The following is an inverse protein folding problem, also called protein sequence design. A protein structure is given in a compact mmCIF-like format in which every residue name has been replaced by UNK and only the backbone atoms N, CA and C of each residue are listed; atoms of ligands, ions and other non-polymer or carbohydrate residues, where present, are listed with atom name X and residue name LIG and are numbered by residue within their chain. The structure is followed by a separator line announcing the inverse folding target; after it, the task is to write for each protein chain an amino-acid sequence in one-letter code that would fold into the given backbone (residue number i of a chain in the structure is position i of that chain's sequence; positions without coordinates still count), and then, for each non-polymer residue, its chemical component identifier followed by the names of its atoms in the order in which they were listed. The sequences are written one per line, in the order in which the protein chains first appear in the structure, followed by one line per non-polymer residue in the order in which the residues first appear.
data_IF_974505907186
#
_entry.id   IF_974505907186
#
_cell.length_a   1.000
_cell.length_b   1.000
_cell.length_c   1.000
_cell.angle_alpha   90.00
_cell.angle_beta   90.00
_cell.angle_gamma   90.00
#
_symmetry.space_group_name_H-M   'P 1'
#
loop_
_entity.id
_entity.type
_entity.pdbx_description
1 polymer ?
#
# COMPACT_ATOMS: atom_id res chain seq x y z
N UNK A 1 -45.42 7.29 4.19
CA UNK A 1 -43.30 6.34 4.67
C UNK A 1 -42.43 7.81 4.34
N UNK A 2 -41.55 8.12 5.30
CA UNK A 2 -41.31 9.35 5.45
C UNK A 2 -39.75 9.24 4.91
N UNK A 3 -39.50 11.05 4.15
CA UNK A 3 -38.24 11.16 3.18
C UNK A 3 -36.98 10.16 3.97
N UNK A 4 -36.49 10.26 5.30
CA UNK A 4 -35.57 9.18 5.77
C UNK A 4 -35.71 7.77 5.21
N UNK A 5 -37.03 7.28 5.34
CA UNK A 5 -36.81 5.76 5.36
C UNK A 5 -36.82 5.65 3.69
N UNK A 6 -37.06 6.57 3.02
CA UNK A 6 -37.46 6.30 1.42
C UNK A 6 -35.52 6.47 1.05
N UNK A 7 -34.90 7.46 1.88
CA UNK A 7 -33.65 7.64 1.30
C UNK A 7 -32.57 6.56 2.02
N UNK A 8 -32.62 5.69 3.16
CA UNK A 8 -32.22 4.93 3.67
C UNK A 8 -32.75 3.51 2.72
N UNK A 9 -33.91 3.22 2.07
CA UNK A 9 -33.91 2.18 1.32
C UNK A 9 -33.05 2.47 0.04
N UNK A 10 -32.85 3.66 -0.86
CA UNK A 10 -32.02 3.59 -1.82
C UNK A 10 -30.62 3.66 -1.60
N UNK A 11 -30.21 4.07 -0.62
CA UNK A 11 -28.84 3.94 -0.09
C UNK A 11 -28.46 2.79 0.17
N UNK A 12 -29.21 1.76 0.39
CA UNK A 12 -29.12 0.01 1.18
C UNK A 12 -29.08 -0.70 -0.63
N UNK A 13 -29.32 0.01 -1.42
CA UNK A 13 -28.71 -0.70 -2.88
C UNK A 13 -27.70 -0.01 -3.16
N UNK A 14 -27.03 1.32 -3.18
CA UNK A 14 -25.87 1.43 -3.64
C UNK A 14 -24.61 0.61 -3.18
N UNK A 15 -23.58 0.33 -3.59
CA UNK A 15 -22.25 0.06 -3.47
C UNK A 15 -21.86 0.23 -1.84
N UNK A 16 -21.52 -0.61 -0.64
CA UNK A 16 -21.09 0.03 0.67
C UNK A 16 -20.26 0.80 0.27
N UNK A 17 -19.85 1.60 1.10
CA UNK A 17 -18.12 2.47 1.36
C UNK A 17 -17.85 1.91 2.32
N UNK A 18 -16.27 1.16 1.68
CA UNK A 18 -15.77 0.95 3.15
C UNK A 18 -14.33 1.20 2.79
N UNK A 19 -13.76 1.25 3.75
CA UNK A 19 -12.39 1.86 4.15
C UNK A 19 -11.72 0.19 5.04
N UNK A 20 -10.72 -0.36 3.68
CA UNK A 20 -10.18 -1.59 3.83
C UNK A 20 -8.74 -1.63 4.49
N UNK A 21 -8.15 -2.21 5.67
CA UNK A 21 -7.02 -2.09 6.23
C UNK A 21 -6.52 -3.49 5.98
N UNK A 22 -5.45 -3.60 5.49
CA UNK A 22 -4.90 -5.36 4.83
C UNK A 22 -3.79 -5.01 6.17
N UNK A 23 -4.11 -6.28 6.75
CA UNK A 23 -3.13 -6.28 7.82
C UNK A 23 -1.80 -7.80 7.24
N UNK A 24 -0.89 -8.62 8.18
CA UNK A 24 -0.28 -9.08 7.58
C UNK A 24 -0.97 -10.31 6.72
N UNK A 25 -0.46 -10.62 5.59
CA UNK A 25 -1.22 -11.37 4.47
C UNK A 25 -2.45 -10.95 3.81
N UNK A 26 -2.88 -9.83 3.67
CA UNK A 26 -4.44 -9.92 3.48
C UNK A 26 -3.99 -8.71 2.18
N UNK A 27 -3.05 -8.23 1.94
CA UNK A 27 -2.73 -7.17 0.81
C UNK A 27 -3.80 -8.03 -0.48
N UNK A 28 -2.99 -8.97 -0.89
CA UNK A 28 -4.00 -9.29 -2.14
C UNK A 28 -5.65 -9.36 -2.29
N UNK A 29 -6.16 -9.95 -1.14
CA UNK A 29 -7.60 -10.44 -0.54
C UNK A 29 -8.11 -9.00 -0.82
N UNK A 30 -7.68 -8.07 -0.16
CA UNK A 30 -7.88 -6.46 -0.03
C UNK A 30 -7.84 -5.96 -1.35
N UNK A 31 -7.13 -6.01 -2.48
CA UNK A 31 -7.06 -5.80 -3.77
C UNK A 31 -8.12 -6.38 -4.52
N UNK A 32 -8.59 -7.32 -4.02
CA UNK A 32 -9.83 -8.46 -4.95
C UNK A 32 -11.00 -7.94 -4.86
N UNK A 33 -11.27 -7.06 -3.48
CA UNK A 33 -12.20 -6.57 -3.37
C UNK A 33 -12.83 -5.25 -4.41
N UNK A 34 -11.72 -4.85 -5.09
CA UNK A 34 -12.02 -3.85 -5.63
C UNK A 34 -12.71 -4.52 -7.38
N UNK A 35 -13.19 -5.41 -6.86
CA UNK A 35 -13.68 -6.40 -8.37
C UNK A 35 -15.04 -6.60 -7.86
N UNK A 36 -15.58 -6.62 -6.67
CA UNK A 36 -16.47 -6.92 -5.84
C UNK A 36 -17.18 -5.75 -5.88
N UNK A 37 -18.74 -5.27 -6.95
CA UNK A 37 -19.34 -3.96 -7.26
C UNK A 37 -20.25 -3.78 -6.35
N UNK A 38 -20.31 -4.57 -5.25
CA UNK A 38 -20.91 -4.07 -4.04
C UNK A 38 -20.53 -3.52 -3.07
N UNK A 39 -19.27 -3.75 -3.33
CA UNK A 39 -18.58 -2.28 -2.38
C UNK A 39 -18.05 -1.32 -2.62
N UNK A 40 -18.10 0.10 -2.44
CA UNK A 40 -16.78 0.58 -2.39
C UNK A 40 -15.95 1.19 -1.79
N UNK A 41 -14.42 0.50 -2.17
CA UNK A 41 -13.60 1.43 -1.25
C UNK A 41 -13.26 2.48 -1.66
N UNK A 42 -12.94 3.09 0.05
CA UNK A 42 -12.33 4.54 -0.08
C UNK A 42 -11.20 4.73 0.26
N UNK A 43 -10.81 5.96 -0.03
CA UNK A 43 -9.28 6.35 0.42
C UNK A 43 -9.19 7.23 1.65
N UNK A 44 -10.36 7.29 2.44
CA UNK A 44 -10.27 8.66 3.47
C UNK A 44 -11.56 7.35 4.37
N UNK A 45 -11.07 7.50 6.16
CA UNK A 45 -12.27 7.03 6.76
C UNK A 45 -13.29 7.72 6.69
N UNK A 46 -13.18 9.10 6.67
CA UNK A 46 -14.32 10.07 6.32
C UNK A 46 -15.51 9.70 5.38
N UNK A 47 -14.97 8.74 4.33
CA UNK A 47 -16.01 8.54 3.38
C UNK A 47 -16.51 7.01 3.29
N UNK A 48 -16.23 6.44 4.55
CA UNK A 48 -16.57 4.63 4.92
C UNK A 48 -17.70 4.66 5.70
N UNK A 49 -18.19 4.18 6.12
CA UNK A 49 -19.53 3.17 7.03
C UNK A 49 -18.72 2.24 7.52
N UNK A 50 -17.87 1.51 6.92
CA UNK A 50 -17.39 0.29 7.31
C UNK A 50 -15.65 0.76 7.25
N UNK A 51 -15.68 0.32 8.58
CA UNK A 51 -13.83 0.09 8.81
C UNK A 51 -13.76 -1.72 8.26
N UNK A 52 -13.17 -2.38 7.09
CA UNK A 52 -12.46 -3.16 7.18
C UNK A 52 -11.52 -4.15 7.48
N UNK A 53 -11.48 -4.76 8.53
CA UNK A 53 -10.13 -5.09 9.13
C UNK A 53 -9.62 -6.57 8.59
N UNK A 54 -8.77 -6.89 7.43
CA UNK A 54 -8.17 -7.90 6.83
C UNK A 54 -6.83 -8.63 7.60
N UNK A 55 -6.91 -10.24 7.57
CA UNK A 55 -6.24 -10.54 8.24
C UNK A 55 -5.48 -10.07 9.87
N UNK A 56 -3.98 -10.25 10.15
CA UNK A 56 -3.83 -9.61 11.58
C UNK A 56 -2.95 -8.96 12.01
N UNK A 57 -3.76 -7.45 12.32
CA UNK A 57 -3.11 -6.25 12.42
C UNK A 57 -2.10 -6.45 13.85
N UNK A 58 -0.61 -6.06 13.83
CA UNK A 58 -0.03 -6.05 14.90
C UNK A 58 -0.68 -5.34 15.98
N UNK A 59 -0.67 -5.38 17.15
CA UNK A 59 -1.12 -4.83 18.46
C UNK A 59 -0.42 -3.41 18.64
N UNK A 60 0.32 -3.30 18.72
CA UNK A 60 1.06 -1.38 18.28
C UNK A 60 0.54 -0.57 17.89
N UNK A 61 -0.05 -1.23 16.99
CA UNK A 61 -1.00 -0.60 15.64
C UNK A 61 -2.47 0.00 16.18
N UNK A 62 -2.55 -0.20 17.06
CA UNK A 62 -3.94 -0.15 18.02
C UNK A 62 -4.54 1.05 17.95
N UNK A 63 -3.72 2.56 18.39
CA UNK A 63 -4.33 3.57 18.94
C UNK A 63 -4.71 4.44 16.73
N UNK A 64 -4.02 3.61 16.23
CA UNK A 64 -4.05 4.04 14.35
C UNK A 64 -5.45 3.60 14.13
N UNK A 65 -5.94 2.42 14.54
CA UNK A 65 -6.58 1.24 14.03
C UNK A 65 -8.23 2.25 14.85
N UNK A 66 -7.85 2.84 16.26
CA UNK A 66 -8.91 3.95 17.19
C UNK A 66 -9.20 4.47 15.73
N UNK A 67 -8.42 5.71 15.59
CA UNK A 67 -7.86 6.79 14.90
C UNK A 67 -8.94 6.67 13.77
N UNK A 68 -8.72 5.50 13.03
CA UNK A 68 -9.41 5.31 11.75
C UNK A 68 -10.62 5.16 12.07
N UNK A 69 -11.23 4.36 13.11
CA UNK A 69 -12.32 3.77 13.39
C UNK A 69 -13.05 5.25 13.92
N UNK A 70 -12.59 5.97 14.39
CA UNK A 70 -13.64 7.28 15.25
C UNK A 70 -13.76 8.49 13.74
N UNK A 71 -12.75 8.07 13.02
CA UNK A 71 -12.90 9.16 11.14
C UNK A 71 -13.69 8.35 10.51
N UNK A 72 -14.47 7.59 11.21
CA UNK A 72 -15.50 7.34 10.20
C UNK A 72 -16.67 8.16 10.19
N UNK A 73 -17.27 8.02 8.97
CA UNK A 73 -18.54 8.56 8.85
C UNK A 73 -20.01 7.95 9.60
N UNK A 74 -20.67 8.34 10.40
CA UNK A 74 -22.02 7.86 10.94
C UNK A 74 -22.85 7.38 10.39
N UNK A 75 -24.25 6.71 10.45
CA UNK A 75 -23.65 5.26 10.99
C UNK A 75 -22.31 4.69 10.81
N UNK A 76 -21.53 3.54 12.03
CA UNK A 76 -20.09 3.24 11.67
C UNK A 76 -20.39 2.08 11.83
N UNK A 77 -19.24 1.31 12.02
CA UNK A 77 -19.07 -0.37 12.15
C UNK A 77 -17.56 -0.53 11.76
N UNK A 78 -17.36 -1.91 12.46
CA UNK A 78 -15.55 -2.54 11.89
C UNK A 78 -16.37 -3.83 11.66
N UNK A 79 -15.72 -4.75 11.04
CA UNK A 79 -15.63 -5.75 10.60
C UNK A 79 -14.34 -6.55 10.33
N UNK A 80 -13.99 -7.35 10.60
CA UNK A 80 -12.85 -8.08 10.83
C UNK A 80 -12.89 -9.94 10.22
N UNK A 81 -12.24 -9.72 8.76
CA UNK A 81 -11.85 -10.99 8.13
C UNK A 81 -10.82 -11.30 8.35
N UNK A 82 -10.70 -12.71 9.32
CA UNK A 82 -9.92 -13.26 10.02
C UNK A 82 -8.82 -14.23 8.84
N UNK A 83 -9.40 -14.60 7.21
CA UNK A 83 -8.09 -14.85 6.22
C UNK A 83 -7.35 -16.18 6.82
N UNK A 84 -8.19 -17.00 7.83
CA UNK A 84 -7.24 -17.98 8.47
C UNK A 84 -6.43 -17.65 9.68
N UNK A 85 -6.79 -16.39 10.21
CA UNK A 85 -5.57 -15.69 11.26
C UNK A 85 -6.31 -16.23 12.40
N UNK A 86 -5.43 -16.56 13.63
CA UNK A 86 -6.24 -16.91 15.34
C UNK A 86 -6.43 -15.81 16.34
N UNK A 87 -5.39 -14.75 15.57
CA UNK A 87 -4.97 -13.46 15.99
C UNK A 87 -6.10 -12.40 15.84
N UNK A 88 -7.05 -12.75 16.73
CA UNK A 88 -8.32 -11.10 16.43
C UNK A 88 -7.28 -9.54 16.57
N UNK A 89 -8.26 -8.65 16.18
CA UNK A 89 -7.59 -7.54 15.93
C UNK A 89 -7.65 -6.71 17.14
N UNK A 90 -6.39 -5.60 17.65
CA UNK A 90 -7.19 -5.18 18.53
C UNK A 90 -7.88 -4.69 19.27
N UNK A 91 -8.71 -3.94 18.11
CA UNK A 91 -9.64 -3.31 18.60
C UNK A 91 -11.08 -4.34 17.58
N UNK A 92 -12.18 -4.48 19.42
CA UNK A 92 -13.15 -5.92 19.03
C UNK A 92 -13.64 -5.53 18.08
N UNK A 93 -14.36 -6.43 16.60
CA UNK A 93 -15.22 -6.48 15.42
C UNK A 93 -16.34 -6.48 15.95
N UNK A 94 -17.41 -5.72 15.20
CA UNK A 94 -18.87 -6.12 15.90
C UNK A 94 -19.24 -7.20 14.44
N UNK A 95 -18.26 -7.98 13.76
CA UNK A 95 -19.01 -9.11 12.93
C UNK A 95 -17.62 -9.54 12.50
N UNK A 96 -17.56 -10.62 12.78
CA UNK A 96 -16.48 -11.59 12.45
C UNK A 96 -16.76 -12.46 11.38
N UNK A 97 -15.74 -12.63 10.16
CA UNK A 97 -15.63 -13.31 9.02
C UNK A 97 -14.77 -14.38 9.20
N UNK A 98 -14.60 -15.68 9.40
CA UNK A 98 -14.01 -16.18 9.08
C UNK A 98 -13.51 -17.11 7.77
N UNK A 99 -14.37 -17.27 6.56
CA UNK A 99 -14.21 -17.68 5.58
C UNK A 99 -13.33 -16.95 5.01
N UNK A 100 -12.81 -17.60 4.22
CA UNK A 100 -11.79 -17.25 2.90
C UNK A 100 -12.53 -16.50 1.42
N UNK A 101 -13.81 -17.44 1.33
CA UNK A 101 -14.04 -16.91 0.33
C UNK A 101 -14.87 -14.96 0.09
N UNK A 102 -14.42 -14.55 -0.52
CA UNK A 102 -14.84 -12.79 -0.48
C UNK A 102 -16.13 -12.71 -0.47
N UNK A 103 -17.15 -13.94 -1.34
CA UNK A 103 -18.29 -13.77 -1.43
C UNK A 103 -19.28 -13.80 -0.08
N UNK A 104 -18.66 -14.58 1.02
CA UNK A 104 -19.19 -14.58 2.23
C UNK A 104 -19.23 -13.02 2.96
N UNK A 105 -17.60 -12.38 3.04
CA UNK A 105 -17.55 -11.14 3.49
C UNK A 105 -18.04 -10.31 2.92
N UNK A 106 -18.61 -10.39 1.48
CA UNK A 106 -19.35 -9.19 1.11
C UNK A 106 -21.23 -9.14 1.44
N UNK A 107 -21.09 -10.37 1.50
CA UNK A 107 -22.60 -10.43 1.77
C UNK A 107 -22.51 -10.16 3.55
N UNK A 108 -22.11 -10.57 4.38
CA UNK A 108 -21.43 -9.48 6.13
C UNK A 108 -21.83 -8.32 5.59
N UNK A 109 -20.35 -7.90 4.98
CA UNK A 109 -20.75 -6.44 4.92
C UNK A 109 -21.70 -5.65 4.39
N UNK A 110 -22.52 -6.22 3.44
CA UNK A 110 -23.63 -5.86 3.04
C UNK A 110 -24.87 -5.56 3.93
N UNK A 111 -25.28 -6.80 4.29
CA UNK A 111 -26.53 -6.79 5.08
C UNK A 111 -25.95 -6.33 7.04
N UNK A 112 -25.09 -6.15 7.13
CA UNK A 112 -24.41 -4.77 8.33
C UNK A 112 -24.60 -3.27 8.29
N UNK A 113 -24.24 -3.58 6.35
CA UNK A 113 -24.50 -1.82 6.26
C UNK A 113 -25.97 -1.39 6.05
N UNK A 114 -26.79 -2.47 5.97
CA UNK A 114 -28.24 -2.46 5.68
C UNK A 114 -28.68 -2.38 7.00
N UNK A 115 -28.28 -3.14 8.44
CA UNK A 115 -29.03 -3.06 9.34
C UNK A 115 -28.83 -1.77 10.26
N UNK A 116 -27.05 -1.47 10.07
CA UNK A 116 -26.87 -0.04 10.59
C UNK A 116 -27.75 1.30 10.20
N UNK A 117 -28.01 1.38 8.66
CA UNK A 117 -28.98 2.02 8.13
C UNK A 117 -30.32 2.15 8.49
N UNK A 118 -31.21 1.00 8.53
CA UNK A 118 -32.21 0.94 8.78
C UNK A 118 -32.42 1.25 10.61
N UNK A 119 -31.48 1.24 11.25
CA UNK A 119 -31.35 1.18 12.90
C UNK A 119 -31.25 -0.44 13.86
N UNK A 120 -31.46 -1.24 12.61
CA UNK A 120 -31.20 -2.98 13.81
C UNK A 120 -30.16 -3.01 14.03
N UNK A 121 -29.21 -2.17 13.69
CA UNK A 121 -27.69 -2.12 14.08
C UNK A 121 -27.20 -0.75 14.81
N UNK A 122 -26.61 -0.74 15.97
CA UNK A 122 -26.53 0.82 16.23
C UNK A 122 -24.88 1.10 15.93
N UNK A 123 -24.98 2.31 15.85
CA UNK A 123 -23.77 2.48 15.29
C UNK A 123 -22.77 2.61 16.20
N UNK A 124 -21.09 2.16 15.94
CA UNK A 124 -20.15 1.40 17.14
C UNK A 124 -19.61 2.93 17.48
N UNK A 125 -20.14 3.23 18.72
CA UNK A 125 -19.45 4.10 19.77
C UNK A 125 -18.04 4.49 19.81
N UNK A 126 -17.20 5.66 19.65
CA UNK A 126 -15.71 6.21 20.03
C UNK A 126 -14.88 4.88 20.74
N UNK A 127 -14.05 5.25 20.10
CA UNK A 127 -12.96 4.47 20.83
C UNK A 127 -12.28 5.30 21.60
N UNK A 128 -11.38 6.18 21.13
CA UNK A 128 -10.76 7.12 21.71
C UNK A 128 -11.46 8.21 22.41
N UNK A 129 -10.83 8.66 24.32
CA UNK A 129 -11.85 9.56 24.77
C UNK A 129 -12.21 11.14 24.33
N UNK A 130 -13.15 11.68 24.52
CA UNK A 130 -13.49 12.32 24.03
C UNK A 130 -12.70 13.83 24.87
N UNK A 131 -11.78 13.82 25.21
CA UNK A 131 -10.77 14.79 25.76
C UNK A 131 -10.17 15.98 24.64
N UNK A 132 -10.10 17.21 25.39
CA UNK A 132 -9.50 18.76 24.34
C UNK A 132 -7.96 18.05 24.48
N UNK A 133 -7.44 17.99 23.40
CA UNK A 133 -5.94 17.83 22.64
C UNK A 133 -5.18 18.59 23.15
N UNK A 134 -5.50 19.76 23.87
CA UNK A 134 -4.61 20.24 24.68
C UNK A 134 -5.19 21.17 25.74
N UNK A 135 -4.74 20.88 26.84
CA UNK A 135 -5.44 21.78 28.25
C UNK A 135 -5.23 23.07 27.81
N UNK A 136 -6.27 23.54 28.53
CA UNK A 136 -6.81 24.82 28.70
C UNK A 136 -5.51 25.73 29.96
N UNK A 137 -5.02 26.53 28.83
CA UNK A 137 -3.68 27.67 30.26
C UNK A 137 -4.61 29.05 30.56
N UNK A 138 -6.09 29.02 30.20
CA UNK A 138 -6.17 30.64 30.76
C UNK A 138 -5.82 31.38 30.00
N UNK A 139 -6.48 32.60 30.17
CA UNK A 139 -6.49 34.35 29.47
C UNK A 139 -4.49 35.02 29.85
N UNK A 140 -4.29 34.83 28.46
CA UNK A 140 -2.33 35.49 28.48
C UNK A 140 -2.55 36.80 29.14
N UNK A 141 -1.31 37.27 29.46
CA UNK A 141 -0.96 38.11 30.89
C UNK A 141 -1.66 39.71 30.25
N UNK A 142 -1.83 40.27 29.10
CA UNK A 142 -2.63 41.04 28.68
C UNK A 142 -3.41 41.08 28.03
N UNK A 143 -4.43 40.31 28.31
CA UNK A 143 -6.08 40.44 28.19
C UNK A 143 -6.90 39.81 26.85
N UNK A 144 -5.22 40.22 26.12
CA UNK A 144 -5.14 39.61 24.61
C UNK A 144 -5.94 37.55 24.33
N UNK A 145 -6.76 37.52 23.66
CA UNK A 145 -7.13 36.57 23.73
C UNK A 145 -8.77 36.03 24.42
N UNK A 146 -9.88 35.66 23.30
CA UNK A 146 -10.79 35.93 23.76
C UNK A 146 -11.15 34.62 25.10
N UNK A 147 -12.10 34.30 25.42
CA UNK A 147 -12.10 33.25 26.76
C UNK A 147 -12.52 31.08 25.67
N UNK A 148 -10.81 31.55 25.16
CA UNK A 148 -10.46 30.02 24.39
C UNK A 148 -9.13 30.23 23.65
N UNK A 149 -7.68 30.75 24.47
CA UNK A 149 -6.85 30.70 23.57
C UNK A 149 -5.65 29.56 24.19
N UNK A 150 -5.49 28.48 23.92
CA UNK A 150 -5.01 27.34 23.73
C UNK A 150 -3.46 27.42 23.52
N UNK A 151 -2.85 28.50 23.69
CA UNK A 151 -1.20 29.01 24.04
C UNK A 151 -0.48 28.71 22.82
N UNK A 152 -1.30 28.90 21.58
CA UNK A 152 -0.25 29.07 20.29
C UNK A 152 -0.73 27.67 19.88
N UNK A 153 -1.51 27.16 20.10
CA UNK A 153 -1.41 25.65 19.75
C UNK A 153 -3.51 25.70 19.17
N UNK A 154 -3.87 25.98 18.55
CA UNK A 154 -5.69 25.72 18.44
C UNK A 154 -6.25 24.36 17.70
N UNK A 155 -7.40 23.96 18.72
CA UNK A 155 -7.37 22.60 18.92
C UNK A 155 -6.54 21.58 19.15
N UNK A 156 -5.57 21.77 19.94
CA UNK A 156 -4.15 20.93 20.22
C UNK A 156 -3.28 20.82 18.74
N UNK A 157 -3.60 21.24 17.79
CA UNK A 157 -2.51 21.01 16.77
C UNK A 157 -1.85 22.56 16.65
N UNK A 158 -0.48 22.80 16.62
CA UNK A 158 0.39 23.87 16.71
C UNK A 158 0.36 24.69 15.44
N UNK A 159 0.10 25.84 15.62
CA UNK A 159 0.10 26.55 14.18
C UNK A 159 1.57 25.97 13.32
N UNK A 160 1.26 26.38 12.36
CA UNK A 160 2.17 26.19 11.00
C UNK A 160 3.04 27.38 11.14
N UNK A 161 4.56 26.51 11.45
CA UNK A 161 5.55 27.64 11.29
C UNK A 161 5.98 28.23 10.25
N UNK A 162 6.37 29.11 9.60
CA UNK A 162 6.76 30.00 8.35
C UNK A 162 8.09 29.92 7.66
N UNK A 163 8.55 29.27 6.29
CA UNK A 163 9.87 29.41 5.93
C UNK A 163 9.87 29.94 4.68
N UNK A 164 11.00 29.78 3.93
CA UNK A 164 11.17 30.87 2.81
C UNK A 164 10.48 29.17 2.28
N UNK A 165 9.79 29.76 0.74
CA UNK A 165 9.74 29.14 -0.45
C UNK A 165 10.61 29.15 -1.62
N UNK A 166 10.73 28.53 -2.68
CA UNK A 166 11.32 27.91 -4.08
C UNK A 166 11.52 29.61 -4.78
N UNK A 167 10.14 30.55 -4.46
CA UNK A 167 10.09 31.85 -5.05
C UNK A 167 10.58 33.20 -3.99
N UNK A 168 11.14 32.74 -2.88
CA UNK A 168 11.34 33.83 -1.70
C UNK A 168 10.75 34.23 -0.98
N UNK A 169 9.23 33.79 -1.21
CA UNK A 169 8.28 33.87 -0.50
C UNK A 169 7.96 33.10 0.67
N UNK A 170 7.38 33.49 2.11
CA UNK A 170 7.29 32.96 3.22
C UNK A 170 5.86 32.23 3.41
N UNK A 171 6.08 30.83 3.05
CA UNK A 171 4.05 30.21 3.52
C UNK A 171 4.59 29.32 5.04
N UNK A 172 3.43 28.95 5.17
CA UNK A 172 3.02 27.88 6.20
C UNK A 172 3.59 26.65 5.57
N UNK A 173 4.64 26.15 7.05
CA UNK A 173 5.28 25.03 6.73
C UNK A 173 4.29 23.70 7.31
N UNK A 174 3.45 22.58 7.06
CA UNK A 174 2.92 21.94 7.67
C UNK A 174 3.73 20.43 8.06
N UNK A 175 3.53 19.98 9.13
CA UNK A 175 3.55 18.48 9.34
C UNK A 175 2.88 18.08 9.31
N UNK A 176 2.99 16.65 8.72
CA UNK A 176 2.19 15.72 8.67
C UNK A 176 2.55 14.38 8.68
N UNK A 177 2.08 13.29 9.05
CA UNK A 177 2.55 12.31 9.40
C UNK A 177 0.98 10.94 8.84
N UNK A 178 1.62 10.78 7.54
CA UNK A 178 0.84 9.79 6.88
C UNK A 178 1.44 8.45 6.72
N UNK A 179 0.44 7.50 6.93
CA UNK A 179 0.04 6.46 7.70
C UNK A 179 -0.19 5.61 8.88
N UNK A 180 -0.28 4.72 9.65
CA UNK A 180 0.10 3.42 8.82
C UNK A 180 -0.55 2.64 7.79
N UNK A 181 -1.71 3.34 7.75
CA UNK A 181 -3.18 2.78 6.69
C UNK A 181 -3.51 3.89 5.96
N UNK A 182 -2.58 4.65 5.39
CA UNK A 182 -2.97 5.46 4.07
C UNK A 182 -3.29 4.66 2.74
N UNK A 183 -4.28 4.51 2.36
CA UNK A 183 -4.95 3.95 1.37
C UNK A 183 -3.77 3.61 0.15
N UNK A 184 -2.98 4.45 -0.37
CA UNK A 184 -1.63 4.55 -1.23
C UNK A 184 -0.71 3.55 -1.27
N UNK A 185 -0.36 4.01 0.40
CA UNK A 185 1.20 3.71 0.54
C UNK A 185 0.70 1.68 1.52
N UNK A 186 1.82 1.17 1.08
CA UNK A 186 1.97 -0.03 2.15
C UNK A 186 1.22 0.09 3.66
N UNK A 187 0.70 -1.03 3.85
CA UNK A 187 0.50 -0.77 5.33
C UNK A 187 1.55 -1.20 6.12
N UNK A 188 1.66 0.07 7.22
CA UNK A 188 3.06 -0.20 8.26
C UNK A 188 3.71 1.11 7.58
N UNK A 189 3.90 1.28 6.25
CA UNK A 189 4.57 2.76 6.12
C UNK A 189 4.04 4.51 6.39
N UNK A 190 5.06 4.93 7.29
CA UNK A 190 4.57 5.95 8.05
C UNK A 190 5.86 7.09 7.26
N UNK A 191 5.24 7.84 6.89
CA UNK A 191 6.12 9.56 6.34
C UNK A 191 5.63 10.56 7.31
N UNK A 192 7.07 11.24 7.89
CA UNK A 192 6.71 12.83 8.48
C UNK A 192 6.86 13.44 7.33
N UNK A 193 6.40 14.26 6.94
CA UNK A 193 6.18 15.13 5.62
C UNK A 193 6.04 16.79 6.15
N UNK A 194 7.09 17.22 5.44
CA UNK A 194 6.98 19.17 6.01
C UNK A 194 6.57 19.29 4.33
N UNK A 195 5.28 19.94 4.81
CA UNK A 195 4.38 20.22 3.14
C UNK A 195 4.70 22.09 3.61
N UNK A 196 4.87 22.58 1.86
CA UNK A 196 4.87 23.55 1.74
C UNK A 196 3.46 24.03 0.72
N UNK A 197 2.24 24.37 0.87
CA UNK A 197 1.40 24.02 -0.03
C UNK A 197 1.43 22.74 -0.60
N UNK A 198 1.49 22.40 -1.85
CA UNK A 198 1.77 20.81 -2.60
C UNK A 198 2.63 20.17 -2.25
N UNK A 199 3.93 21.04 -2.46
CA UNK A 199 4.95 20.80 -2.41
C UNK A 199 5.60 20.41 -1.07
N UNK A 200 6.36 19.38 -1.16
CA UNK A 200 7.24 18.27 -0.05
C UNK A 200 8.66 19.00 0.07
N UNK A 201 9.33 19.67 0.96
CA UNK A 201 9.96 20.27 1.60
C UNK A 201 10.84 19.52 2.14
N UNK A 202 10.26 18.25 3.29
CA UNK A 202 11.26 17.58 3.32
C UNK A 202 10.44 16.26 4.32
N UNK A 203 11.10 14.88 3.88
CA UNK A 203 10.13 13.62 4.49
C UNK A 203 11.35 13.17 4.56
N UNK A 204 10.69 12.19 6.12
CA UNK A 204 11.20 11.01 7.00
C UNK A 204 10.27 10.24 6.99
N UNK A 205 10.82 8.54 7.04
CA UNK A 205 10.46 7.23 7.12
C UNK A 205 10.63 7.52 8.43
N UNK A 206 9.40 7.32 9.60
CA UNK A 206 8.99 6.92 10.71
C UNK A 206 9.46 5.43 10.87
N UNK A 207 10.27 4.95 11.73
CA UNK A 207 11.18 4.32 12.47
C UNK A 207 10.20 3.73 13.65
N UNK A 208 10.24 2.40 13.76
CA UNK A 208 10.11 1.50 14.94
C UNK A 208 10.03 2.56 16.17
N UNK A 209 9.34 2.47 17.47
CA UNK A 209 9.83 2.87 18.59
C UNK A 209 10.28 1.98 19.64
N UNK A 210 11.25 2.34 19.87
CA UNK A 210 11.95 0.96 20.88
C UNK A 210 11.21 0.60 21.94
N UNK A 211 10.63 -1.01 21.77
CA UNK A 211 10.18 -1.58 22.52
C UNK A 211 8.68 -1.95 21.73
N UNK A 212 8.46 -2.02 20.76
CA UNK A 212 7.41 -2.50 19.95
C UNK A 212 7.81 -4.06 19.70
N UNK A 213 7.06 -5.20 20.19
CA UNK A 213 7.52 -6.48 19.55
C UNK A 213 7.44 -7.14 17.87
N UNK A 214 8.54 -7.31 17.60
CA UNK A 214 8.57 -7.94 16.40
C UNK A 214 7.19 -8.60 15.79
N UNK A 215 7.21 -8.38 14.40
CA UNK A 215 6.00 -9.16 14.40
C UNK A 215 6.44 -10.29 13.59
N UNK A 216 6.00 -11.38 14.02
CA UNK A 216 6.24 -12.76 13.53
C UNK A 216 5.58 -12.81 12.20
N UNK A 217 6.10 -12.48 11.34
CA UNK A 217 4.66 -12.42 9.52
C UNK A 217 5.23 -14.08 9.24
N UNK A 218 4.87 -15.08 9.60
CA UNK A 218 4.75 -16.31 8.47
C UNK A 218 3.42 -15.94 7.66
N UNK A 219 3.79 -15.51 6.32
CA UNK A 219 3.37 -15.57 5.37
C UNK A 219 3.83 -16.40 4.35
N UNK A 220 2.90 -17.24 4.31
CA UNK A 220 3.44 -18.32 2.99
C UNK A 220 3.23 -17.88 1.99
N UNK A 221 4.29 -17.77 1.12
CA UNK A 221 4.06 -17.39 -0.36
C UNK A 221 5.02 -18.10 -0.77
N UNK A 222 4.87 -18.22 -2.29
CA UNK A 222 5.68 -19.45 -3.25
C UNK A 222 7.32 -19.12 -3.06
N UNK A 223 7.22 -17.50 -2.95
CA UNK A 223 8.57 -17.09 -2.78
C UNK A 223 9.29 -17.45 -1.19
N UNK A 224 8.28 -17.59 -0.52
CA UNK A 224 9.30 -17.78 0.75
C UNK A 224 9.51 -19.19 0.88
N UNK A 225 8.08 -19.96 0.08
CA UNK A 225 8.59 -21.25 0.51
C UNK A 225 9.77 -22.22 -0.54
N UNK A 226 10.20 -20.95 -1.48
CA UNK A 226 11.29 -21.08 -2.00
C UNK A 226 13.10 -20.94 -1.51
N UNK A 227 12.91 -19.61 -0.14
CA UNK A 227 14.18 -19.94 0.12
C UNK A 227 14.51 -21.38 0.83
N UNK A 228 13.82 -22.30 1.47
CA UNK A 228 14.14 -23.27 2.36
C UNK A 228 13.56 -24.76 1.86
N UNK A 229 12.82 -24.71 0.48
CA UNK A 229 12.20 -26.12 -0.19
C UNK A 229 12.21 -25.56 -2.05
N UNK A 230 12.58 -26.58 -2.88
CA UNK A 230 12.56 -26.64 -4.15
C UNK A 230 10.65 -26.16 -4.46
N UNK A 231 10.84 -25.28 -5.15
CA UNK A 231 9.61 -24.66 -5.95
C UNK A 231 9.47 -24.93 -7.39
N UNK A 232 8.09 -25.31 -8.20
CA UNK A 232 8.78 -25.14 -9.70
C UNK A 232 8.56 -23.75 -10.39
N UNK A 233 9.59 -23.71 -11.35
CA UNK A 233 9.70 -22.40 -11.92
C UNK A 233 8.32 -22.05 -12.62
N UNK A 234 7.21 -22.57 -12.99
CA UNK A 234 6.26 -22.51 -13.20
C UNK A 234 5.19 -22.16 -11.81
N UNK A 235 5.28 -22.19 -11.38
CA UNK A 235 4.75 -21.71 -10.26
C UNK A 235 5.39 -20.01 -9.70
N UNK A 236 6.34 -19.80 -9.37
CA UNK A 236 7.33 -18.72 -9.47
C UNK A 236 6.90 -17.23 -10.29
N UNK A 237 6.84 -18.11 -11.91
CA UNK A 237 6.88 -17.14 -12.39
C UNK A 237 5.47 -16.59 -13.06
N UNK A 238 4.62 -17.82 -12.98
CA UNK A 238 3.07 -17.23 -12.67
C UNK A 238 2.63 -16.59 -11.43
N UNK A 239 3.45 -16.64 -10.10
CA UNK A 239 3.09 -15.18 -8.93
C UNK A 239 3.84 -14.09 -8.74
N UNK A 240 5.53 -13.99 -9.93
CA UNK A 240 5.51 -13.04 -10.51
C UNK A 240 4.75 -12.37 -11.78
N UNK A 241 4.41 -12.84 -12.31
CA UNK A 241 3.08 -12.09 -13.11
C UNK A 241 2.17 -11.31 -12.45
N UNK A 242 1.66 -12.38 -11.64
CA UNK A 242 0.64 -12.00 -10.83
C UNK A 242 1.10 -11.06 -10.09
N UNK A 243 2.51 -10.66 -9.55
CA UNK A 243 2.38 -9.81 -8.93
C UNK A 243 2.55 -8.15 -9.14
N UNK A 244 3.11 -8.30 -10.67
CA UNK A 244 3.08 -7.31 -11.50
C UNK A 244 2.18 -6.76 -11.75
N UNK A 245 1.58 -7.30 -12.27
CA UNK A 245 -0.10 -7.04 -12.97
C UNK A 245 -1.04 -6.71 -11.95
N UNK A 246 -1.02 -6.92 -10.27
CA UNK A 246 -1.56 -6.12 -9.19
C UNK A 246 -0.71 -5.24 -8.86
N UNK A 247 0.78 -4.95 -9.21
CA UNK A 247 1.22 -3.78 -8.88
C UNK A 247 0.67 -2.46 -9.57
N UNK A 248 0.76 -3.02 -11.16
CA UNK A 248 0.38 -2.04 -11.94
C UNK A 248 -1.48 -2.06 -12.12
N UNK A 249 -2.44 -2.29 -11.58
CA UNK A 249 -3.71 -2.15 -10.71
C UNK A 249 -3.01 -1.29 -9.41
N UNK A 250 -2.85 -1.37 -8.74
CA UNK A 250 -2.57 -0.08 -7.67
C UNK A 250 -2.16 1.15 -8.28
N UNK A 251 -1.17 1.37 -9.30
CA UNK A 251 -0.95 2.18 -10.05
C UNK A 251 -2.18 3.17 -10.48
N UNK A 252 -2.58 1.97 -11.08
CA UNK A 252 -3.58 2.88 -11.97
C UNK A 252 -5.32 3.15 -10.61
N UNK A 253 -5.40 2.61 -9.96
CA UNK A 253 -6.45 2.97 -8.39
C UNK A 253 -5.69 4.59 -8.53
N UNK A 254 -4.10 4.49 -7.81
CA UNK A 254 -3.29 5.59 -7.37
C UNK A 254 -3.53 6.94 -8.80
N UNK A 255 -3.70 6.56 -9.70
CA UNK A 255 -3.98 7.43 -10.71
C UNK A 255 -5.63 7.88 -11.35
N UNK A 256 -6.40 7.81 -10.57
CA UNK A 256 -7.69 7.59 -10.64
C UNK A 256 -8.39 6.84 -11.40
N UNK A 257 -7.93 5.55 -12.41
CA UNK A 257 -8.33 4.86 -13.21
C UNK A 257 -9.21 3.66 -12.94
N UNK A 258 -9.89 3.40 -12.39
CA UNK A 258 -10.20 2.38 -11.26
C UNK A 258 -10.77 1.39 -12.23
N UNK A 259 -11.56 1.57 -13.32
CA UNK A 259 -11.79 0.90 -14.19
C UNK A 259 -10.90 0.14 -15.00
N UNK A 260 -9.83 0.71 -15.11
CA UNK A 260 -8.48 0.02 -16.01
C UNK A 260 -8.23 -1.03 -14.80
N UNK A 261 -7.77 -0.11 -13.53
CA UNK A 261 -7.28 -1.34 -12.42
C UNK A 261 -8.05 -2.79 -12.41
N UNK A 262 -9.77 -2.73 -12.52
CA UNK A 262 -10.67 -3.88 -12.06
C UNK A 262 -10.12 -4.39 -13.42
N UNK A 263 -9.64 -4.03 -14.58
CA UNK A 263 -9.60 -5.08 -15.91
C UNK A 263 -7.99 -5.64 -15.79
N UNK A 264 -6.96 -4.58 -15.26
CA UNK A 264 -5.85 -5.55 -14.75
C UNK A 264 -6.21 -7.17 -13.42
N UNK A 265 -6.73 -6.29 -12.25
CA UNK A 265 -6.39 -7.48 -11.59
C UNK A 265 -7.13 -8.73 -12.05
N UNK A 266 -8.63 -8.38 -12.77
CA UNK A 266 -9.65 -9.40 -13.42
C UNK A 266 -8.46 -10.40 -14.43
N UNK A 267 -7.84 -10.16 -14.94
CA UNK A 267 -6.41 -10.11 -15.41
C UNK A 267 -5.13 -11.15 -14.75
N UNK A 268 -4.97 -9.90 -13.78
CA UNK A 268 -3.85 -10.96 -12.96
C UNK A 268 -4.85 -12.12 -12.28
N UNK A 269 -5.84 -12.03 -11.55
CA UNK A 269 -6.56 -13.43 -10.91
C UNK A 269 -6.52 -14.53 -12.21
N UNK A 270 -6.80 -14.24 -13.21
CA UNK A 270 -6.69 -15.72 -14.19
C UNK A 270 -5.46 -15.45 -15.34
N UNK A 271 -4.56 -14.90 -14.71
CA UNK A 271 -3.25 -15.09 -16.01
C UNK A 271 -2.61 -16.61 -16.25
N UNK A 272 -2.39 -16.70 -17.46
CA UNK A 272 -2.43 -18.02 -17.72
C UNK A 272 -0.94 -18.02 -18.46
N UNK A 273 0.07 -18.79 -18.59
CA UNK A 273 1.56 -18.80 -19.59
C UNK A 273 1.39 -18.46 -20.75
N UNK A 274 -0.05 -18.55 -21.65
CA UNK A 274 -0.11 -18.49 -22.92
C UNK A 274 -0.43 -17.25 -23.07
N UNK A 275 -0.52 -15.97 -22.15
CA UNK A 275 -0.95 -14.72 -22.33
C UNK A 275 0.23 -13.60 -22.46
N UNK A 276 1.35 -14.24 -22.89
CA UNK A 276 2.12 -13.07 -23.01
C UNK A 276 1.64 -11.99 -23.85
N UNK A 277 1.36 -11.91 -25.14
CA UNK A 277 0.74 -11.24 -26.10
C UNK A 277 -0.20 -10.15 -25.53
N UNK A 278 -1.11 -10.67 -24.15
CA UNK A 278 -2.26 -10.04 -23.82
C UNK A 278 -1.60 -8.78 -22.62
N UNK A 279 0.01 -9.06 -22.04
CA UNK A 279 0.67 -8.49 -21.33
C UNK A 279 1.19 -7.20 -22.33
N UNK A 280 1.41 -7.66 -23.41
CA UNK A 280 2.20 -6.46 -24.55
C UNK A 280 0.87 -5.62 -24.74
N UNK A 281 -0.38 -6.38 -25.19
CA UNK A 281 -0.90 -5.00 -25.42
C UNK A 281 -1.20 -4.16 -24.69
N UNK A 282 -1.92 -4.89 -23.29
CA UNK A 282 -1.65 -3.78 -21.97
C UNK A 282 -0.78 -2.72 -21.82
N UNK A 283 0.66 -3.29 -22.07
CA UNK A 283 2.12 -2.41 -22.10
C UNK A 283 1.92 -1.37 -22.99
N UNK A 284 1.25 -1.96 -24.30
CA UNK A 284 1.05 -0.55 -25.93
C UNK A 284 0.03 0.13 -24.99
N UNK A 285 -1.13 -0.16 -24.77
CA UNK A 285 -1.88 0.42 -24.18
C UNK A 285 -1.50 1.65 -23.57
N UNK A 286 -1.26 1.30 -22.01
CA UNK A 286 -1.13 1.92 -20.69
C UNK A 286 0.46 2.82 -21.77
N UNK A 287 1.28 2.50 -22.80
CA UNK A 287 2.51 3.37 -22.99
C UNK A 287 1.71 4.70 -24.10
N UNK A 288 0.70 4.26 -24.52
CA UNK A 288 -0.19 5.31 -25.28
C UNK A 288 -1.08 6.20 -24.64
N UNK A 289 -1.10 6.41 -23.01
CA UNK A 289 -2.16 7.20 -22.68
C UNK A 289 -1.21 8.40 -21.98
N UNK A 290 -1.68 9.33 -22.23
CA UNK A 290 -1.17 10.88 -22.36
C UNK A 290 -1.70 11.35 -21.01
N UNK A 291 -2.43 10.50 -20.31
CA UNK A 291 -3.08 11.16 -18.49
C UNK A 291 -1.83 10.29 -17.79
N UNK A 292 -1.73 9.31 -18.28
CA UNK A 292 -0.41 8.32 -17.61
C UNK A 292 1.08 9.17 -17.82
N UNK A 293 1.30 9.04 -19.12
CA UNK A 293 2.61 10.13 -19.54
C UNK A 293 3.10 11.04 -18.20
N UNK A 294 1.55 12.24 -18.31
CA UNK A 294 1.83 13.36 -17.51
C UNK A 294 2.26 13.12 -16.36
N UNK A 295 1.50 11.94 -15.93
CA UNK A 295 1.38 11.88 -14.09
C UNK A 295 2.76 10.98 -13.70
N UNK A 296 3.71 10.16 -14.81
CA UNK A 296 4.64 9.30 -14.41
C UNK A 296 5.57 9.65 -15.21
N UNK A 297 5.70 10.15 -15.95
CA UNK A 297 7.10 10.75 -16.63
C UNK A 297 8.21 11.69 -16.07
N UNK A 298 9.30 11.17 -15.70
CA UNK A 298 10.18 12.44 -14.96
C UNK A 298 9.70 12.07 -13.71
N UNK A 299 9.09 11.52 -13.28
CA UNK A 299 8.43 11.71 -11.76
C UNK A 299 9.25 10.47 -10.93
N UNK A 300 9.79 10.83 -9.41
CA UNK A 300 10.80 9.67 -8.99
C UNK A 300 11.67 9.39 -9.65
N UNK A 301 12.08 10.06 -10.38
CA UNK A 301 13.52 9.94 -10.77
C UNK A 301 14.89 8.44 -10.08
N UNK A 302 14.96 8.37 -10.00
CA UNK A 302 16.14 7.20 -8.82
C UNK A 302 16.99 6.66 -10.74
N UNK A 303 17.97 7.46 -10.49
CA UNK A 303 19.47 7.45 -11.28
C UNK A 303 20.00 6.15 -10.63
N UNK A 304 21.01 5.33 -11.40
CA UNK A 304 21.69 4.24 -11.61
C UNK A 304 22.57 4.34 -10.55
N UNK A 305 23.46 5.54 -10.50
CA UNK A 305 24.36 5.49 -9.21
C UNK A 305 23.90 5.93 -7.89
N UNK A 306 22.91 5.60 -7.53
CA UNK A 306 22.08 5.75 -6.18
C UNK A 306 21.56 4.67 -5.62
N UNK A 307 21.32 3.59 -6.36
CA UNK A 307 20.49 2.09 -6.70
C UNK A 307 21.83 1.37 -6.91
N UNK A 308 23.54 1.40 -7.45
CA UNK A 308 24.57 0.21 -7.32
C UNK A 308 24.86 0.00 -6.10
N UNK A 309 24.77 -1.00 -5.82
CA UNK A 309 24.88 -1.66 -4.66
C UNK A 309 24.14 -1.70 -3.38
N UNK A 310 22.71 -0.82 -3.57
CA UNK A 310 21.49 -0.58 -2.61
C UNK A 310 20.69 -1.41 -3.17
N UNK A 311 19.60 -1.47 -3.73
CA UNK A 311 18.80 -1.78 -4.13
C UNK A 311 18.65 -2.50 -6.08
N UNK A 312 17.65 -3.87 -5.80
CA UNK A 312 17.63 -4.43 -6.81
C UNK A 312 16.89 -4.68 -7.36
N UNK A 313 16.38 -5.51 -8.47
CA UNK A 313 14.95 -5.70 -8.87
C UNK A 313 14.76 -5.04 -9.94
N UNK A 314 12.47 -4.84 -9.61
CA UNK A 314 12.34 -4.01 -11.10
C UNK A 314 13.42 -2.45 -11.26
N UNK A 315 13.39 -1.84 -9.91
CA UNK A 315 13.38 -0.82 -9.81
C UNK A 315 14.64 -0.46 -10.26
N UNK A 316 15.93 -1.42 -9.98
CA UNK A 316 17.17 -1.14 -10.84
C UNK A 316 17.47 -1.51 -11.90
N UNK A 317 16.38 -2.56 -12.56
CA UNK A 317 16.24 -2.34 -14.08
C UNK A 317 15.79 -1.36 -14.64
N UNK A 318 14.41 -0.89 -14.20
CA UNK A 318 14.16 0.51 -14.76
C UNK A 318 15.08 1.04 -15.24
N UNK A 319 16.29 1.51 -13.71
CA UNK A 319 17.84 1.97 -14.40
C UNK A 319 18.65 2.41 -14.92
N UNK A 320 19.04 0.80 -15.72
CA UNK A 320 19.95 0.51 -16.25
C UNK A 320 20.77 -0.46 -15.72
N UNK A 321 20.66 -0.42 -14.67
CA UNK A 321 21.51 -1.89 -13.69
C UNK A 321 20.79 -3.21 -14.03
N UNK A 322 21.61 -4.12 -14.82
CA UNK A 322 21.80 -5.50 -15.42
C UNK A 322 21.60 -6.76 -14.25
N UNK A 323 21.20 -6.46 -13.23
CA UNK A 323 21.35 -7.35 -12.04
C UNK A 323 20.10 -7.73 -11.99
N UNK A 324 20.30 -9.16 -11.74
CA UNK A 324 19.09 -10.19 -11.54
C UNK A 324 19.32 -11.76 -11.33
N UNK A 325 19.09 -11.96 -10.01
CA UNK A 325 19.73 -13.35 -8.98
C UNK A 325 19.14 -14.54 -10.36
N UNK A 326 18.15 -14.35 -10.75
CA UNK A 326 18.01 -15.73 -11.56
C UNK A 326 18.77 -15.68 -12.83
N UNK A 327 19.75 -14.80 -13.07
CA UNK A 327 20.58 -15.23 -14.05
C UNK A 327 21.50 -16.04 -13.70
N UNK A 328 21.71 -16.40 -12.31
CA UNK A 328 23.08 -17.27 -11.89
C UNK A 328 22.15 -18.88 -11.82
N UNK A 329 20.88 -18.78 -11.74
CA UNK A 329 20.10 -19.96 -11.32
C UNK A 329 20.23 -21.06 -12.09
N UNK A 330 20.63 -22.20 -11.90
CA UNK A 330 20.70 -23.27 -13.05
C UNK A 330 19.14 -23.30 -14.04
N UNK A 331 18.05 -23.08 -13.18
CA UNK A 331 17.26 -23.76 -13.38
C UNK A 331 16.68 -22.70 -14.48
N UNK A 332 16.83 -21.29 -14.41
CA UNK A 332 16.26 -20.30 -15.55
C UNK A 332 17.64 -20.04 -16.45
N UNK A 333 19.04 -20.21 -16.19
CA UNK A 333 19.76 -20.48 -17.51
C UNK A 333 19.78 -21.72 -18.19
N UNK A 334 18.97 -22.64 -18.17
CA UNK A 334 18.61 -24.04 -18.83
C UNK A 334 17.33 -23.81 -19.23
N UNK A 335 17.02 -22.53 -19.13
CA UNK A 335 15.39 -21.71 -19.97
C UNK A 335 15.96 -20.50 -20.98
N UNK A 336 17.34 -20.15 -20.81
CA UNK A 336 17.96 -19.28 -21.76
C UNK A 336 17.25 -17.69 -20.90
N UNK A 337 17.48 -17.61 -20.15
CA UNK A 337 16.57 -16.54 -19.23
C UNK A 337 17.94 -15.30 -19.36
N UNK A 338 17.35 -13.98 -19.93
CA UNK A 338 17.84 -12.66 -20.12
C UNK A 338 17.00 -11.63 -19.54
N UNK A 339 17.63 -10.73 -18.33
CA UNK A 339 16.68 -9.89 -17.89
C UNK A 339 16.39 -8.56 -19.05
N UNK A 340 15.19 -8.03 -18.68
CA UNK A 340 15.23 -7.04 -19.67
C UNK A 340 15.17 -5.60 -18.84
N UNK A 341 15.95 -4.97 -19.16
CA UNK A 341 16.46 -3.44 -18.36
C UNK A 341 16.49 -2.18 -19.58
N UNK A 342 15.54 -1.32 -18.84
CA UNK A 342 15.26 0.19 -18.99
C UNK A 342 16.51 0.94 -18.47
N UNK A 343 16.01 2.49 -19.18
CA UNK A 343 17.05 3.14 -18.44
C UNK A 343 16.37 4.91 -17.77
N UNK A 344 15.09 4.92 -17.82
CA UNK A 344 14.35 6.03 -17.69
C UNK A 344 14.82 6.72 -16.19
N UNK A 345 14.32 5.50 -15.25
CA UNK A 345 14.59 5.29 -13.32
C UNK A 345 13.64 6.48 -12.81
N UNK A 346 12.78 6.64 -14.25
CA UNK A 346 11.64 7.09 -13.73
C UNK A 346 9.96 6.20 -13.08
N UNK A 347 8.83 7.13 -12.78
CA UNK A 347 7.70 5.87 -12.23
C UNK A 347 7.14 5.35 -13.49
N UNK A 348 7.19 6.27 -14.81
CA UNK A 348 7.03 5.61 -16.02
C UNK A 348 7.82 4.30 -16.73
N UNK A 349 8.56 4.13 -16.40
CA UNK A 349 9.95 3.22 -16.29
C UNK A 349 9.85 1.73 -15.43
N UNK A 350 9.48 2.14 -14.29
CA UNK A 350 8.75 1.16 -13.54
C UNK A 350 7.97 0.70 -13.75
N UNK A 351 6.87 1.02 -14.24
CA UNK A 351 5.55 0.94 -14.39
C UNK A 351 6.07 -0.47 -16.14
N UNK A 352 6.54 0.34 -17.40
CA UNK A 352 7.01 -0.08 -18.38
C UNK A 352 8.20 -2.03 -17.88
N UNK A 353 8.94 -1.49 -17.34
CA UNK A 353 9.52 -2.54 -16.78
C UNK A 353 8.64 -3.76 -16.10
N UNK A 354 7.95 -3.48 -15.38
CA UNK A 354 7.36 -4.74 -14.37
C UNK A 354 5.86 -5.19 -15.98
N UNK A 355 5.75 -4.53 -16.60
CA UNK A 355 4.80 -5.07 -17.60
C UNK A 355 5.98 -5.85 -18.48
N UNK A 356 7.04 -5.72 -18.86
CA UNK A 356 8.08 -6.83 -19.85
C UNK A 356 8.10 -7.96 -18.94
N UNK A 357 8.63 -7.64 -17.96
CA UNK A 357 8.37 -8.59 -16.85
C UNK A 357 8.09 -9.37 -16.47
N UNK A 358 6.31 -8.89 -16.80
CA UNK A 358 4.79 -9.96 -16.59
C UNK A 358 5.25 -11.00 -17.84
N UNK A 359 5.38 -10.13 -18.61
CA UNK A 359 4.93 -10.70 -20.56
C UNK A 359 6.67 -12.07 -20.19
N UNK A 360 7.22 -11.23 -20.17
CA UNK A 360 8.74 -12.27 -19.92
C UNK A 360 8.40 -13.78 -19.08
N UNK A 361 7.87 -13.54 -17.97
CA UNK A 361 7.45 -14.61 -16.48
C UNK A 361 6.52 -15.71 -17.10
N UNK A 362 5.28 -15.09 -18.15
CA UNK A 362 4.54 -16.05 -18.27
C UNK A 362 5.36 -16.87 -19.58
N UNK A 363 6.32 -15.81 -20.40
CA UNK A 363 7.23 -17.22 -21.55
C UNK A 363 8.00 -18.03 -20.70
N UNK A 364 8.37 -17.55 -19.96
CA UNK A 364 9.41 -18.62 -18.95
C UNK A 364 8.18 -20.04 -18.03
N UNK A 365 7.18 -19.38 -17.44
CA UNK A 365 5.93 -20.05 -16.71
C UNK A 365 5.68 -21.48 -18.10
N UNK A 366 5.77 -21.02 -19.27
CA UNK A 366 5.36 -21.85 -20.09
C UNK A 366 6.20 -22.94 -20.51
N UNK A 367 7.35 -22.15 -20.52
CA UNK A 367 8.29 -23.12 -20.72
C UNK A 367 9.30 -24.12 -20.14
N UNK A 368 9.11 -23.93 -18.57
CA UNK A 368 9.24 -24.37 -17.59
C UNK A 368 9.69 -25.77 -17.63
N UNK A 369 8.53 -26.43 -18.27
CA UNK A 369 8.42 -28.24 -17.86
C UNK A 369 8.43 -28.67 -16.27
N UNK A 370 9.36 -29.36 -15.91
CA UNK A 370 9.44 -29.87 -14.36
C UNK A 370 10.93 -29.08 -13.86
N UNK A 371 11.43 -28.30 -14.65
CA UNK A 371 12.44 -27.23 -13.70
C UNK A 371 11.77 -26.57 -11.98
N UNK A 372 12.43 -27.09 -11.66
CA UNK A 372 12.29 -26.16 -10.12
C UNK A 372 13.98 -25.29 -9.62
N UNK A 373 13.44 -24.45 -8.98
CA UNK A 373 14.10 -23.24 -8.19
C UNK A 373 14.84 -24.55 -6.79
N UNK A 374 16.38 -24.08 -6.94
CA UNK A 374 17.35 -24.50 -5.87
C UNK A 374 17.01 -23.48 -4.89
N UNK A 375 16.61 -24.29 -3.52
CA UNK A 375 16.96 -23.26 -2.44
C UNK A 375 18.20 -22.66 -1.91
N UNK A 376 19.55 -23.44 -2.66
CA UNK A 376 20.70 -23.08 -2.02
C UNK A 376 21.09 -22.02 -3.27
N UNK A 377 20.57 -21.53 -4.27
CA UNK A 377 20.64 -20.68 -5.47
C UNK A 377 19.75 -18.99 -4.72
N UNK A 378 20.65 -18.01 -5.22
CA UNK A 378 20.08 -16.86 -5.05
C UNK A 378 18.69 -16.79 -5.51
N UNK A 379 18.14 -16.41 -4.82
CA UNK A 379 16.26 -15.97 -5.23
C UNK A 379 16.01 -14.51 -5.85
N UNK A 380 15.36 -14.21 -6.74
CA UNK A 380 14.94 -12.82 -7.26
C UNK A 380 13.40 -12.46 -7.06
N UNK A 381 13.04 -12.04 -5.75
CA UNK A 381 11.16 -12.04 -5.78
C UNK A 381 10.80 -11.31 -6.85
N UNK A 382 9.37 -10.85 -6.76
CA UNK A 382 8.99 -10.33 -8.07
C UNK A 382 9.23 -8.40 -7.41
N UNK A 383 10.00 -8.03 -6.68
CA UNK A 383 10.52 -6.65 -5.68
C UNK A 383 12.00 -6.72 -6.02
N UNK A 384 13.15 -7.96 -6.09
CA UNK A 384 14.26 -7.59 -5.91
C UNK A 384 14.82 -9.15 -5.12
N UNK A 385 15.84 -9.19 -4.92
CA UNK A 385 16.37 -9.97 -4.29
C UNK A 385 16.17 -10.12 -3.13
N UNK A 386 15.08 -11.56 -2.74
CA UNK A 386 15.03 -12.18 -1.33
C UNK A 386 16.07 -13.24 -0.66
N UNK A 387 16.35 -12.61 0.67
CA UNK A 387 17.22 -13.77 1.54
C UNK A 387 16.44 -13.49 3.05
N UNK A 388 16.79 -14.72 3.72
CA UNK A 388 16.32 -14.58 5.09
C UNK A 388 17.43 -13.25 5.84
N UNK A 389 16.22 -12.25 6.47
CA UNK A 389 16.73 -11.45 6.86
C UNK A 389 17.25 -9.90 6.01
N UNK A 390 17.20 -10.38 4.81
CA UNK A 390 17.22 -9.13 3.37
C UNK A 390 16.45 -9.11 2.52
N UNK A 391 15.47 -7.92 3.34
CA UNK A 391 14.26 -7.99 1.84
C UNK A 391 14.06 -6.66 1.14
N UNK A 392 13.93 -6.59 0.18
CA UNK A 392 13.59 -5.47 -1.39
C UNK A 392 13.09 -4.57 -0.26
N UNK A 393 11.89 -4.25 0.77
CA UNK A 393 11.83 -3.14 0.82
C UNK A 393 12.30 -2.69 1.58
N UNK A 394 13.33 -3.01 2.37
CA UNK A 394 14.55 -2.34 3.36
C UNK A 394 15.80 -1.53 2.67
N UNK A 395 15.94 -2.06 1.38
CA UNK A 395 16.47 -1.25 0.27
C UNK A 395 16.26 -0.26 0.05
N UNK A 396 15.23 0.06 -0.01
CA UNK A 396 14.17 0.98 -0.96
C UNK A 396 13.63 1.83 -0.60
N UNK A 397 13.70 1.62 0.99
CA UNK A 397 12.65 2.60 2.17
C UNK A 397 13.59 3.89 2.63
N UNK A 398 14.70 3.46 2.49
CA UNK A 398 16.24 4.38 2.94
C UNK A 398 16.26 5.80 1.69
N UNK A 399 15.74 5.19 0.62
CA UNK A 399 15.51 6.18 -0.71
C UNK A 399 14.71 7.32 -0.36
N UNK A 400 13.22 6.65 -0.17
CA UNK A 400 12.65 7.98 0.14
C UNK A 400 12.49 9.12 0.27
N UNK A 401 13.42 9.98 1.29
CA UNK A 401 12.94 10.89 1.82
C UNK A 401 13.94 11.73 1.45
N UNK A 402 15.05 11.18 0.18
CA UNK A 402 15.83 12.30 -0.90
C UNK A 402 15.05 12.52 -1.93
N UNK A 403 14.76 10.82 -2.61
CA UNK A 403 13.36 11.55 -3.57
C UNK A 403 12.41 11.96 -3.53
N UNK A 404 11.83 11.99 -2.65
CA UNK A 404 10.37 13.15 -2.30
C UNK A 404 10.73 13.91 -2.10
N UNK A 405 12.01 14.78 -1.72
CA UNK A 405 12.24 16.22 -1.00
C UNK A 405 12.40 16.95 -2.76
N UNK A 406 11.02 17.95 -2.88
CA UNK A 406 11.23 18.90 -3.66
C UNK A 406 9.48 18.66 -4.57
N UNK A 407 9.19 17.37 -4.55
CA UNK A 407 7.77 16.64 -5.45
C UNK A 407 6.64 17.52 -4.77
N UNK A 408 5.46 17.60 -5.98
CA UNK A 408 4.23 17.73 -5.38
C UNK A 408 3.95 16.86 -5.07
N UNK A 409 2.88 16.73 -4.19
CA UNK A 409 2.11 15.32 -3.15
C UNK A 409 1.51 14.45 -4.43
N UNK A 410 0.95 15.25 -5.32
CA UNK A 410 0.13 13.71 -6.61
C UNK A 410 1.70 13.12 -6.81
N UNK A 411 2.51 13.71 -7.21
CA UNK A 411 4.30 13.02 -7.73
C UNK A 411 4.89 12.13 -6.65
N UNK A 412 4.88 12.18 -5.64
CA UNK A 412 5.91 11.87 -4.09
C UNK A 412 4.83 10.53 -3.85
N UNK A 413 3.24 10.05 -3.99
CA UNK A 413 2.38 9.33 -4.09
C UNK A 413 2.67 8.44 -5.20
N UNK A 414 2.72 9.09 -6.54
CA UNK A 414 3.10 8.30 -7.85
C UNK A 414 4.25 8.10 -7.33
N UNK A 415 5.21 7.94 -6.79
CA UNK A 415 6.86 7.92 -6.70
C UNK A 415 6.98 6.55 -5.40
N UNK A 416 6.27 6.88 -4.45
CA UNK A 416 5.79 5.77 -3.29
C UNK A 416 5.47 4.51 -3.72
N UNK A 417 4.20 4.82 -5.14
CA UNK A 417 3.24 3.45 -5.53
C UNK A 417 4.12 3.02 -6.53
N UNK A 418 4.65 3.78 -7.13
CA UNK A 418 5.96 2.79 -8.26
C UNK A 418 6.74 1.94 -7.35
N UNK A 419 7.13 2.19 -6.60
CA UNK A 419 8.19 1.08 -6.00
C UNK A 419 7.65 0.01 -5.67
N UNK A 420 6.20 -0.67 -5.37
CA UNK A 420 5.60 -1.79 -4.81
C UNK A 420 6.02 -1.83 -4.16
N UNK A 421 6.31 -1.69 -2.78
CA UNK A 421 6.70 -1.58 -1.49
C UNK A 421 6.10 -2.77 -1.41
N UNK A 422 6.15 -3.96 -1.05
CA UNK A 422 5.35 -5.07 -0.38
C UNK A 422 5.04 -4.72 1.23
N UNK A 423 3.94 -4.92 1.75
CA UNK A 423 2.80 -4.72 2.81
C UNK A 423 3.89 -5.36 3.74
N UNK A 424 3.51 -6.72 3.88
CA UNK A 424 4.17 -7.35 4.77
C UNK A 424 5.80 -7.08 5.02
N UNK A 425 6.65 -7.23 4.06
CA UNK A 425 8.25 -6.07 4.17
C UNK A 425 7.82 -5.54 4.89
N UNK A 426 6.96 -4.55 4.56
CA UNK A 426 6.82 -2.86 5.31
C UNK A 426 6.78 -3.18 7.25
N UNK A 427 5.69 -4.02 6.86
CA UNK A 427 5.45 -3.89 8.57
C UNK A 427 6.29 -5.24 9.13
N UNK A 428 7.25 -6.08 8.85
CA UNK A 428 8.16 -6.74 9.54
C UNK A 428 9.64 -6.18 10.37
N UNK A 429 9.70 -4.76 9.29
CA UNK A 429 10.43 -3.68 9.55
C UNK A 429 10.34 -2.67 10.52
N UNK A 430 9.41 -2.60 10.43
CA UNK A 430 8.73 -2.18 12.23
C UNK A 430 8.98 -2.77 13.18
N UNK A 431 9.77 -3.80 13.68
CA UNK A 431 10.63 -4.49 14.60
C UNK A 431 11.91 -3.50 15.09
N UNK A 432 11.92 -3.18 16.69
CA UNK A 432 13.06 -2.69 16.75
C UNK A 432 14.47 -3.28 16.59
N UNK A 433 14.13 -4.37 16.37
CA UNK A 433 15.82 -5.60 16.23
C UNK A 433 16.65 -5.30 14.86
N UNK A 434 16.35 -4.61 14.27
CA UNK A 434 17.17 -4.06 12.91
C UNK A 434 17.82 -2.75 12.64
N UNK A 435 18.79 -2.66 12.73
CA UNK A 435 19.80 -1.69 12.20
C UNK A 435 19.38 -1.67 11.03
N UNK A 436 19.15 -0.49 10.12
CA UNK A 436 18.91 -0.60 8.68
C UNK A 436 20.71 -0.16 8.46
N UNK A 437 20.63 -1.51 7.38
CA UNK A 437 22.40 -0.40 6.73
C UNK A 437 21.83 0.48 6.29
N UNK A 438 22.40 1.57 5.83
CA UNK A 438 22.49 2.96 5.34
C UNK A 438 24.12 2.21 4.42
N UNK A 439 23.49 2.26 3.11
CA UNK A 439 24.38 2.14 2.22
C UNK A 439 25.11 3.32 2.30
#
# INVERSE_FOLDING_TARGET
MGLRATLDRVAARAPVPVFAVAGVGAQAQVDELLLQPRLHLVDSPAAANVLLIAGSVPAHLTAELARLHDGLSRPRVNLWWSLGSSVAPPMPPAVEVHDVDPSVLVDAVVDTHRRLLFGELASSPPVLPDEEPAPWRGIGPYGQGGTGMTGGVPYGRPMAEVAPDRDGLRLDQLTVRIGPFYARFPTGLVLEVQLQGDVVQQAHVVEASEGEAAVGVDVRTAFRDALETPVPVSVLELERARSHLRSIASALVAHQLPSLARRVLRFASNVHPDQSEDVQRLHRLLRRSQVLGWATSGVGLIPSDRLEGTATGPVARASGIEQDERATDPAYVGLGFEPIVHDGGDARARMAQRLAEAGQALQLAGRAGDRHHDPEAPLESPRGRLAVGDLPAQRLLPLLPAVLEGMEWGDAVSTVVSLDLDADEVLSLRSPDRELPVP
#
